data_IF_609450270133
#
_entry.id   IF_609450270133
#
_cell.length_a   1.000
_cell.length_b   1.000
_cell.length_c   1.000
_cell.angle_alpha   90.00
_cell.angle_beta   90.00
_cell.angle_gamma   90.00
#
_symmetry.space_group_name_H-M   'P 1'
#
loop_
_entity.id
_entity.type
_entity.pdbx_description
1 polymer ?
#
# COMPACT_ATOMS: atom_id res chain seq x y z
N UNK A 1 -25.81 -10.60 -36.75
CA UNK A 1 -24.32 -10.56 -36.88
C UNK A 1 -23.55 -10.99 -35.16
N UNK A 2 -23.04 -11.95 -35.08
CA UNK A 2 -21.96 -12.05 -33.88
C UNK A 2 -21.52 -10.69 -33.83
N UNK A 3 -21.19 -10.05 -32.75
CA UNK A 3 -20.46 -8.86 -32.74
C UNK A 3 -18.86 -9.31 -32.69
N UNK A 4 -17.91 -8.15 -33.65
CA UNK A 4 -16.73 -8.63 -33.63
C UNK A 4 -15.91 -9.06 -32.35
N UNK A 5 -15.26 -10.15 -32.07
CA UNK A 5 -14.87 -10.17 -30.96
C UNK A 5 -13.80 -9.02 -30.67
N UNK A 6 -13.94 -8.74 -29.57
CA UNK A 6 -13.06 -6.90 -29.52
C UNK A 6 -11.60 -7.82 -29.07
N UNK A 7 -10.46 -6.56 -28.96
CA UNK A 7 -9.29 -7.14 -28.78
C UNK A 7 -9.30 -7.55 -26.57
N UNK A 8 -8.32 -7.84 -26.15
CA UNK A 8 -7.88 -7.43 -24.79
C UNK A 8 -8.69 -6.21 -24.06
N UNK A 9 -8.15 -5.35 -24.74
CA UNK A 9 -8.26 -4.21 -24.46
C UNK A 9 -9.75 -3.33 -24.33
N UNK A 10 -10.29 -3.90 -25.42
CA UNK A 10 -11.77 -3.60 -26.12
C UNK A 10 -12.78 -4.45 -25.38
N UNK A 11 -12.36 -5.65 -24.68
CA UNK A 11 -13.32 -6.80 -24.14
C UNK A 11 -13.40 -5.84 -22.31
N UNK A 12 -12.19 -5.44 -21.76
CA UNK A 12 -11.91 -4.66 -20.76
C UNK A 12 -13.17 -3.72 -20.72
N UNK A 13 -13.00 -2.79 -21.71
CA UNK A 13 -13.66 -1.44 -21.79
C UNK A 13 -14.71 -1.60 -22.21
N UNK A 14 -15.73 -2.58 -22.92
CA UNK A 14 -16.96 -3.06 -23.06
C UNK A 14 -17.37 -3.69 -21.94
N UNK A 15 -16.95 -4.48 -20.53
CA UNK A 15 -17.55 -4.63 -19.50
C UNK A 15 -17.24 -3.60 -18.30
N UNK A 16 -17.00 -2.56 -18.48
CA UNK A 16 -16.99 -0.81 -18.21
C UNK A 16 -18.01 0.00 -19.05
N UNK A 17 -18.84 -0.66 -20.01
CA UNK A 17 -20.05 0.28 -20.51
C UNK A 17 -20.87 0.62 -20.14
N UNK A 18 -20.93 1.50 -19.09
CA UNK A 18 -21.92 2.39 -18.64
C UNK A 18 -20.87 4.46 -18.42
N UNK A 19 -19.32 3.92 -18.38
CA UNK A 19 -19.09 5.41 -18.56
C UNK A 19 -18.84 6.10 -17.17
N UNK A 20 -18.44 5.66 -16.22
CA UNK A 20 -17.22 5.98 -15.11
C UNK A 20 -17.02 4.62 -14.90
N UNK A 21 -15.53 5.47 -13.74
CA UNK A 21 -14.49 4.71 -12.66
C UNK A 21 -15.79 4.35 -11.78
N UNK A 22 -16.81 3.90 -11.78
CA UNK A 22 -18.04 4.12 -10.77
C UNK A 22 -18.71 2.26 -11.09
N UNK A 23 -18.39 1.81 -12.20
CA UNK A 23 -20.03 0.91 -12.96
C UNK A 23 -19.85 -0.26 -12.09
N UNK A 24 -19.02 -0.50 -11.24
CA UNK A 24 -19.31 -1.88 -10.00
C UNK A 24 -17.89 -2.13 -9.67
N UNK A 25 -17.93 -2.98 -8.45
CA UNK A 25 -16.63 -3.57 -8.63
C UNK A 25 -16.05 -4.85 -8.68
N UNK A 26 -16.86 -5.11 -9.59
CA UNK A 26 -16.97 -6.32 -10.60
C UNK A 26 -16.23 -6.29 -11.72
N UNK A 27 -15.88 -4.84 -12.42
CA UNK A 27 -15.58 -4.90 -13.90
C UNK A 27 -14.00 -4.44 -13.67
N UNK A 28 -12.99 -3.57 -14.61
CA UNK A 28 -12.34 -3.85 -15.02
C UNK A 28 -11.44 -2.20 -15.31
N UNK A 29 -11.93 -1.50 -14.73
CA UNK A 29 -11.33 0.10 -14.95
C UNK A 29 -9.74 0.43 -14.06
N UNK A 30 -9.89 -0.23 -13.04
CA UNK A 30 -8.61 0.09 -12.55
C UNK A 30 -7.22 -0.42 -13.22
N UNK A 31 -7.78 -1.90 -14.01
CA UNK A 31 -6.72 -2.57 -14.77
C UNK A 31 -6.23 -1.73 -16.10
N UNK A 32 -7.74 -0.79 -16.44
CA UNK A 32 -7.71 -0.12 -17.91
C UNK A 32 -6.47 1.03 -17.42
N UNK A 33 -6.79 1.60 -17.04
CA UNK A 33 -6.04 2.81 -16.39
C UNK A 33 -4.50 2.56 -15.84
N UNK A 34 -4.31 1.20 -15.17
CA UNK A 34 -3.21 0.53 -14.93
C UNK A 34 -2.18 0.40 -16.15
N UNK A 35 -2.56 0.05 -17.40
CA UNK A 35 -2.44 -0.86 -18.72
C UNK A 35 -1.90 0.86 -19.28
N UNK A 36 -2.50 1.93 -19.20
CA UNK A 36 -2.73 2.95 -20.01
C UNK A 36 -1.25 3.72 -19.55
N UNK A 37 -1.49 3.87 -18.40
CA UNK A 37 -0.30 4.67 -17.48
C UNK A 37 0.88 4.00 -17.81
N UNK A 38 1.02 2.55 -18.15
CA UNK A 38 2.04 1.76 -18.15
C UNK A 38 2.64 1.84 -19.61
N UNK A 39 2.00 2.25 -20.53
CA UNK A 39 2.12 2.54 -21.81
C UNK A 39 2.48 1.04 -22.32
N UNK A 40 0.90 -0.24 -21.66
CA UNK A 40 0.94 -0.87 -22.47
C UNK A 40 -0.41 -1.19 -23.24
N UNK A 41 -1.47 -0.03 -23.54
CA UNK A 41 -2.31 -0.28 -24.34
C UNK A 41 -1.81 -1.23 -25.68
N UNK A 42 -0.95 -0.50 -26.64
CA UNK A 42 -0.53 -0.89 -27.59
C UNK A 42 -0.33 -2.73 -27.52
N UNK A 43 0.23 -3.17 -26.66
CA UNK A 43 0.73 -4.26 -27.05
C UNK A 43 -0.53 -5.35 -26.42
N UNK A 44 -1.44 -4.62 -25.84
CA UNK A 44 -2.97 -5.76 -25.64
C UNK A 44 -3.73 -5.39 -26.58
N UNK A 45 -3.66 -4.41 -27.81
CA UNK A 45 -4.30 -4.18 -28.55
C UNK A 45 -3.93 -4.83 -30.01
N UNK A 46 -2.94 -5.49 -29.98
CA UNK A 46 -2.14 -5.58 -31.50
C UNK A 46 -3.03 -7.10 -31.23
N UNK A 47 -3.94 -7.69 -32.46
CA UNK A 47 -4.83 -8.05 -33.33
C UNK A 47 -4.07 -9.63 -33.37
N UNK A 48 -2.81 -9.67 -34.03
CA UNK A 48 -1.80 -10.93 -34.36
C UNK A 48 -1.20 -11.11 -32.74
N UNK A 49 -1.36 -10.58 -31.74
CA UNK A 49 -1.22 -11.21 -30.98
C UNK A 49 -1.69 -12.33 -30.02
N UNK A 50 -1.15 -13.28 -29.40
CA UNK A 50 -1.80 -14.25 -28.77
C UNK A 50 -1.26 -14.48 -27.10
N UNK A 51 -2.26 -13.67 -26.42
CA UNK A 51 -2.00 -13.69 -24.88
C UNK A 51 -2.56 -14.19 -24.15
N UNK A 52 -2.51 -14.71 -22.42
CA UNK A 52 -3.36 -14.99 -21.89
C UNK A 52 -3.61 -14.28 -20.84
N UNK A 53 -4.21 -12.92 -20.51
CA UNK A 53 -4.52 -11.85 -19.36
C UNK A 53 -5.37 -12.72 -18.13
N UNK A 54 -4.79 -12.39 -16.77
CA UNK A 54 -5.42 -12.63 -15.84
C UNK A 54 -5.24 -11.55 -15.16
N UNK A 55 -6.47 -10.88 -15.20
CA UNK A 55 -7.01 -9.68 -15.43
C UNK A 55 -7.67 -9.46 -13.62
N UNK A 56 -7.54 -8.68 -12.26
CA UNK A 56 -7.65 -8.48 -11.51
C UNK A 56 -9.37 -7.57 -11.46
N UNK A 57 -10.37 -7.71 -11.03
CA UNK A 57 -11.58 -7.15 -11.03
C UNK A 57 -11.11 -5.79 -10.19
N UNK A 58 -11.81 -4.58 -10.05
CA UNK A 58 -11.73 -3.39 -9.13
C UNK A 58 -12.10 -3.83 -8.01
N UNK A 59 -12.71 -4.56 -7.53
CA UNK A 59 -13.04 -5.17 -6.24
C UNK A 59 -11.37 -5.92 -5.77
N UNK A 60 -10.62 -6.59 -6.72
CA UNK A 60 -9.25 -7.14 -6.14
C UNK A 60 -8.44 -6.08 -6.02
N UNK A 61 -8.29 -4.95 -6.71
CA UNK A 61 -7.70 -3.77 -6.51
C UNK A 61 -7.85 -3.42 -5.29
N UNK A 62 -9.03 -2.75 -4.85
CA UNK A 62 -9.87 -2.28 -3.43
C UNK A 62 -9.26 -2.54 -2.62
N UNK A 63 -9.49 -4.25 -2.67
CA UNK A 63 -8.66 -5.25 -1.50
C UNK A 63 -7.26 -5.19 -1.65
N UNK A 64 -6.44 -5.44 -2.24
CA UNK A 64 -5.10 -4.86 -2.26
C UNK A 64 -4.46 -3.50 -2.19
N UNK A 65 -5.92 -2.67 -2.10
CA UNK A 65 -5.48 -1.22 -1.52
C UNK A 65 -5.69 -1.13 0.22
N UNK A 66 -6.89 -1.64 0.48
CA UNK A 66 -7.03 -2.22 1.78
C UNK A 66 -6.07 -2.51 2.47
N UNK A 67 -5.87 -4.40 2.00
CA UNK A 67 -4.13 -4.49 2.70
C UNK A 67 -3.14 -3.63 2.86
N UNK A 68 -2.68 -2.82 1.87
CA UNK A 68 -1.93 -1.52 1.96
C UNK A 68 -2.33 -0.49 3.13
N UNK A 69 -3.68 -0.47 3.67
CA UNK A 69 -4.20 0.51 4.74
C UNK A 69 -4.99 1.33 4.34
N UNK A 70 -5.58 1.35 2.80
CA UNK A 70 -6.48 2.02 2.73
C UNK A 70 -7.98 2.02 3.11
N UNK A 71 -7.93 2.64 4.05
CA UNK A 71 -9.49 2.72 4.37
C UNK A 71 -10.65 2.77 3.87
N UNK A 72 -10.38 3.35 2.65
CA UNK A 72 -11.80 3.54 1.66
C UNK A 72 -12.25 2.48 1.29
N UNK A 73 -13.43 2.60 0.06
CA UNK A 73 -13.96 1.45 -0.54
C UNK A 73 -14.18 1.74 -2.05
N UNK A 74 -13.78 3.29 -2.40
CA UNK A 74 -14.42 4.04 -3.55
C UNK A 74 -12.69 3.34 -4.49
N UNK A 75 -13.01 3.23 -6.05
CA UNK A 75 -12.28 2.66 -7.19
C UNK A 75 -10.77 3.80 -7.16
N UNK A 76 -11.23 4.93 -7.14
CA UNK A 76 -10.23 6.62 -7.34
C UNK A 76 -9.40 6.37 -5.92
N UNK A 77 -9.92 6.28 -4.86
CA UNK A 77 -9.01 6.18 -3.54
C UNK A 77 -8.15 4.87 -3.80
N UNK A 78 -8.46 3.84 -3.94
CA UNK A 78 -8.04 2.71 -3.86
C UNK A 78 -7.11 2.15 -4.97
N UNK A 79 -7.00 3.16 -6.25
CA UNK A 79 -5.89 3.42 -7.18
C UNK A 79 -5.17 4.49 -6.69
N UNK A 80 -5.45 5.35 -6.54
CA UNK A 80 -4.64 6.67 -5.47
C UNK A 80 -3.73 6.25 -4.87
N UNK A 81 -4.15 5.12 -4.04
CA UNK A 81 -3.37 4.62 -2.49
C UNK A 81 -2.13 3.72 -3.30
N UNK A 82 -2.89 2.77 -4.16
CA UNK A 82 -1.56 1.49 -4.83
C UNK A 82 -0.84 2.73 -5.73
N UNK A 83 -0.99 3.47 -6.41
CA UNK A 83 -0.24 4.33 -7.04
C UNK A 83 0.99 4.79 -6.25
N UNK A 84 0.31 5.58 -5.25
CA UNK A 84 1.37 6.41 -3.78
C UNK A 84 2.33 5.02 -3.52
N UNK A 85 1.70 4.32 -3.20
CA UNK A 85 2.82 2.20 -2.75
C UNK A 85 3.71 2.47 -3.58
N UNK A 86 3.17 2.39 -4.80
CA UNK A 86 4.11 2.12 -5.89
C UNK A 86 5.28 3.06 -6.21
N UNK A 87 5.10 4.24 -6.03
CA UNK A 87 5.73 5.56 -6.26
C UNK A 87 6.38 5.36 -5.76
N UNK A 88 6.74 5.08 -3.90
CA UNK A 88 7.27 5.34 -2.98
C UNK A 88 8.49 3.90 -3.66
N UNK A 89 7.85 2.71 -3.93
CA UNK A 89 9.21 1.73 -3.99
C UNK A 89 9.87 2.09 -5.08
N UNK A 90 9.14 2.47 -6.49
CA UNK A 90 9.50 3.31 -7.95
C UNK A 90 10.90 3.75 -7.10
N UNK A 91 10.81 4.33 -6.59
CA UNK A 91 11.79 5.71 -6.66
C UNK A 91 11.47 6.87 -6.86
N UNK A 92 9.90 7.26 -6.60
CA UNK A 92 9.50 8.65 -7.26
C UNK A 92 8.67 8.44 -8.60
N UNK A 93 8.75 7.48 -9.42
CA UNK A 93 8.22 6.67 -10.50
C UNK A 93 7.46 5.83 -10.44
N UNK A 94 5.93 5.66 -10.20
CA UNK A 94 5.26 4.30 -10.18
C UNK A 94 4.92 3.43 -11.58
N UNK A 95 5.32 4.20 -12.52
CA UNK A 95 5.43 3.79 -14.05
C UNK A 95 6.33 1.93 -13.90
N UNK A 96 7.71 2.35 -14.01
CA UNK A 96 8.23 1.15 -13.96
C UNK A 96 7.75 -0.10 -12.80
N UNK A 97 7.73 0.07 -12.22
CA UNK A 97 7.05 -1.10 -11.09
C UNK A 97 5.40 -1.37 -11.62
N UNK A 98 4.49 -0.52 -11.84
CA UNK A 98 3.63 -0.66 -12.11
C UNK A 98 3.56 -1.68 -13.82
N UNK A 99 4.66 -1.21 -14.62
CA UNK A 99 4.82 -2.04 -15.70
C UNK A 99 5.15 -3.35 -15.19
N UNK A 100 6.04 -3.58 -14.42
CA UNK A 100 6.36 -5.01 -14.15
C UNK A 100 5.23 -6.03 -13.33
N UNK A 101 4.03 -5.35 -12.26
CA UNK A 101 3.31 -6.01 -12.27
C UNK A 101 2.54 -6.26 -13.18
N UNK A 102 2.17 -5.57 -14.08
CA UNK A 102 0.73 -5.62 -15.26
C UNK A 102 1.82 -6.66 -16.11
N UNK A 103 3.07 -6.52 -16.37
CA UNK A 103 3.69 -7.81 -17.15
C UNK A 103 3.32 -8.92 -16.34
N UNK A 104 3.27 -9.25 -14.94
CA UNK A 104 3.42 -10.75 -14.29
C UNK A 104 2.17 -11.23 -14.40
N UNK A 105 1.20 -10.17 -15.12
CA UNK A 105 -0.41 -10.71 -15.02
C UNK A 105 -0.97 -11.38 -16.32
N UNK A 106 0.51 -11.26 -17.46
CA UNK A 106 0.01 -11.37 -18.90
C UNK A 106 1.55 -12.84 -19.27
N UNK A 107 0.64 -13.50 -19.92
CA UNK A 107 1.04 -15.31 -20.49
C UNK A 107 1.28 -14.63 -21.37
N UNK A 108 2.19 -15.06 -22.66
CA UNK A 108 2.14 -15.43 -23.72
C UNK A 108 1.66 -17.04 -24.20
N UNK A 109 0.98 -17.14 -25.38
CA UNK A 109 -0.16 -17.86 -25.76
C UNK A 109 -1.37 -17.75 -25.19
N UNK A 110 -2.05 -18.72 -25.87
CA UNK A 110 -3.63 -18.72 -25.25
C UNK A 110 -3.96 -20.10 -24.44
N UNK A 111 -4.19 -19.78 -23.15
CA UNK A 111 -4.71 -20.86 -22.07
C UNK A 111 -5.80 -20.82 -21.69
N UNK A 112 -6.27 -21.82 -22.26
CA UNK A 112 -8.07 -22.27 -21.22
C UNK A 112 -8.02 -22.92 -20.51
N UNK A 113 -8.71 -22.99 -19.91
CA UNK A 113 -8.85 -23.82 -18.56
C UNK A 113 -8.81 -25.04 -19.06
N UNK A 114 -9.08 -25.76 -20.57
CA UNK A 114 -9.52 -27.05 -20.39
C UNK A 114 -7.52 -27.59 -21.05
N UNK A 115 -6.73 -26.32 -21.63
CA UNK A 115 -5.45 -26.54 -22.28
C UNK A 115 -4.90 -26.56 -20.67
N UNK A 116 -5.17 -25.80 -19.99
CA UNK A 116 -4.40 -25.96 -18.43
C UNK A 116 -4.49 -27.30 -17.60
N UNK A 117 -5.69 -27.85 -17.64
CA UNK A 117 -5.82 -28.88 -17.12
C UNK A 117 -5.34 -30.29 -17.58
N UNK A 118 -4.73 -29.98 -18.99
CA UNK A 118 -4.20 -30.55 -19.70
C UNK A 118 -3.11 -30.91 -19.28
N UNK A 119 -1.91 -29.87 -18.83
CA UNK A 119 -0.95 -29.64 -17.66
C UNK A 119 -0.46 -30.30 -16.47
N UNK A 120 -2.12 -30.57 -16.25
CA UNK A 120 -1.82 -30.93 -14.83
C UNK A 120 -2.01 -29.75 -13.82
N UNK A 121 -1.98 -30.15 -12.66
CA UNK A 121 -2.64 -29.55 -11.07
C UNK A 121 -1.07 -29.17 -10.64
N UNK A 122 -0.57 -27.72 -10.43
CA UNK A 122 0.42 -27.06 -10.02
C UNK A 122 1.40 -26.90 -11.43
N UNK A 123 0.71 -26.87 -12.26
CA UNK A 123 1.31 -26.33 -13.67
C UNK A 123 2.05 -24.61 -13.63
N UNK A 124 3.45 -24.57 -13.93
CA UNK A 124 4.15 -23.07 -14.31
C UNK A 124 3.77 -22.52 -15.07
N UNK A 125 3.16 -21.57 -15.41
CA UNK A 125 3.45 -20.82 -16.71
C UNK A 125 4.19 -19.52 -16.57
N UNK A 126 5.10 -19.33 -17.76
CA UNK A 126 6.40 -18.14 -17.72
C UNK A 126 5.05 -17.05 -17.98
N UNK A 127 5.52 -15.79 -17.25
CA UNK A 127 4.72 -14.40 -17.66
C UNK A 127 6.05 -13.62 -18.42
N UNK A 128 4.89 -12.72 -19.35
CA UNK A 128 5.91 -11.44 -19.43
C UNK A 128 6.75 -11.03 -18.63
N UNK A 129 6.76 -11.03 -17.65
CA UNK A 129 7.87 -10.66 -16.71
C UNK A 129 9.40 -11.57 -16.67
N UNK A 130 8.88 -12.91 -17.04
CA UNK A 130 9.50 -13.84 -16.70
C UNK A 130 9.82 -14.50 -15.38
N UNK A 131 8.86 -13.86 -14.74
CA UNK A 131 8.39 -14.87 -13.49
C UNK A 131 7.78 -16.31 -14.09
N UNK A 132 7.49 -17.48 -13.10
CA UNK A 132 6.36 -18.46 -13.59
C UNK A 132 5.60 -17.83 -12.37
N UNK A 133 4.10 -17.70 -12.56
CA UNK A 133 2.70 -18.07 -12.14
C UNK A 133 2.32 -19.85 -11.42
N UNK A 134 2.26 -20.36 -10.34
CA UNK A 134 1.68 -21.45 -10.51
C UNK A 134 0.20 -21.45 -10.40
N UNK A 135 -0.58 -22.92 -11.02
CA UNK A 135 -2.01 -23.08 -11.08
C UNK A 135 -2.45 -23.68 -10.36
N UNK A 136 -3.21 -23.69 -9.20
CA UNK A 136 -4.01 -24.68 -8.63
C UNK A 136 -5.42 -24.90 -9.05
N UNK A 137 -5.27 -26.00 -9.61
CA UNK A 137 -6.71 -26.17 -10.33
C UNK A 137 -7.52 -27.23 -8.69
N UNK A 138 -6.96 -27.87 -7.86
CA UNK A 138 -7.63 -28.20 -6.89
C UNK A 138 -8.63 -27.24 -5.83
N UNK A 139 -8.10 -26.39 -5.90
CA UNK A 139 -9.45 -24.94 -4.84
C UNK A 139 -10.49 -25.37 -5.92
N UNK A 140 -10.97 -24.08 -5.12
CA UNK A 140 -12.65 -23.93 -5.34
C UNK A 140 -12.90 -22.64 -5.28
N UNK A 141 -12.82 -21.82 -5.96
CA UNK A 141 -12.49 -21.72 -7.31
C UNK A 141 -11.06 -22.14 -7.32
N UNK A 142 -10.51 -22.76 -8.49
CA UNK A 142 -9.26 -22.56 -9.05
C UNK A 142 -7.90 -21.18 -8.65
N UNK A 143 -6.92 -21.14 -8.19
CA UNK A 143 -6.19 -20.27 -7.79
C UNK A 143 -4.88 -20.31 -8.53
N UNK A 144 -4.34 -18.77 -8.78
CA UNK A 144 -2.93 -18.87 -8.74
C UNK A 144 -2.24 -18.28 -7.64
N UNK A 145 -1.15 -19.33 -7.74
CA UNK A 145 0.18 -19.17 -6.86
C UNK A 145 0.82 -17.67 -6.73
N UNK A 146 0.30 -16.71 -5.87
CA UNK A 146 0.79 -15.95 -5.14
C UNK A 146 3.03 -16.07 -4.91
N UNK A 147 3.54 -14.97 -5.29
CA UNK A 147 4.67 -15.06 -4.74
C UNK A 147 5.04 -14.72 -3.43
N UNK A 148 3.80 -14.37 -2.79
CA UNK A 148 3.85 -14.05 -1.25
C UNK A 148 3.00 -15.35 -0.92
N UNK A 149 3.31 -15.86 0.42
CA UNK A 149 2.83 -16.64 1.35
C UNK A 149 2.26 -16.47 2.49
N UNK A 150 1.93 -14.54 2.92
CA UNK A 150 1.14 -14.26 3.58
C UNK A 150 -0.10 -13.59 3.00
N UNK A 151 -0.11 -13.49 1.61
CA UNK A 151 -1.61 -12.77 0.99
C UNK A 151 -2.37 -14.47 0.24
N UNK A 152 -3.45 -14.40 0.55
CA UNK A 152 -4.55 -15.63 -0.03
C UNK A 152 -4.12 -15.33 -1.61
N UNK A 153 -3.59 -16.82 -2.15
CA UNK A 153 -3.95 -17.06 -3.64
C UNK A 153 -4.90 -16.25 -4.11
N UNK A 154 -4.65 -15.54 -5.44
CA UNK A 154 -6.04 -15.07 -6.30
C UNK A 154 -7.27 -16.08 -6.64
N UNK A 155 -8.39 -16.28 -6.00
CA UNK A 155 -8.65 -16.75 -7.19
C UNK A 155 -9.26 -16.59 -8.06
N UNK A 156 -9.69 -17.54 -9.46
CA UNK A 156 -9.78 -17.30 -10.70
C UNK A 156 -11.49 -17.60 -10.66
N UNK A 157 -12.48 -16.57 -11.06
CA UNK A 157 -13.76 -15.98 -10.53
C UNK A 157 -14.54 -16.30 -11.78
N UNK A 158 -13.84 -16.15 -13.11
CA UNK A 158 -14.60 -16.01 -14.49
C UNK A 158 -13.22 -16.51 -15.31
N UNK A 159 -13.78 -17.83 -16.19
CA UNK A 159 -12.50 -18.31 -17.22
C UNK A 159 -12.89 -18.08 -18.60
N UNK A 160 -12.27 -18.31 -19.56
CA UNK A 160 -12.31 -18.48 -21.10
C UNK A 160 -13.10 -17.17 -21.33
N UNK A 161 -12.56 -15.75 -20.76
CA UNK A 161 -13.49 -14.85 -21.76
C UNK A 161 -12.84 -14.78 -22.98
N UNK A 162 -13.21 -14.75 -24.19
CA UNK A 162 -12.26 -14.67 -25.49
C UNK A 162 -12.20 -13.51 -25.87
N UNK A 163 -11.23 -13.38 -26.74
CA UNK A 163 -11.17 -11.88 -27.37
C UNK A 163 -10.54 -12.17 -28.31
N UNK A 164 -10.21 -11.33 -29.51
CA UNK A 164 -9.68 -11.43 -31.15
C UNK A 164 -7.99 -11.93 -30.74
N UNK A 165 -7.59 -11.74 -29.47
CA UNK A 165 -5.73 -11.89 -29.31
C UNK A 165 -5.79 -12.43 -28.69
N UNK A 166 -6.94 -13.09 -27.76
CA UNK A 166 -6.14 -14.08 -26.72
C UNK A 166 -7.62 -14.66 -25.64
N UNK A 167 -6.74 -14.93 -24.59
CA UNK A 167 -7.99 -14.97 -23.50
C UNK A 167 -7.85 -14.28 -21.96
N UNK A 168 -8.95 -14.06 -21.48
CA UNK A 168 -9.20 -13.52 -20.01
C UNK A 168 -9.71 -14.40 -19.13
N UNK A 169 -8.88 -14.32 -17.84
CA UNK A 169 -9.49 -15.05 -16.33
C UNK A 169 -9.55 -14.15 -15.86
N UNK A 170 -10.39 -13.60 -14.89
CA UNK A 170 -11.01 -12.51 -13.93
C UNK A 170 -10.70 -13.22 -12.51
N UNK A 171 -9.65 -12.57 -12.16
CA UNK A 171 -9.32 -12.80 -10.67
C UNK A 171 -9.46 -11.96 -9.47
N UNK A 172 -9.99 -12.50 -8.57
CA UNK A 172 -10.66 -11.52 -7.40
C UNK A 172 -9.47 -11.10 -6.19
N UNK A 173 -8.33 -11.36 -6.86
CA UNK A 173 -6.82 -10.70 -6.12
C UNK A 173 -5.70 -10.16 -7.29
N UNK A 174 -4.77 -9.45 -6.89
CA UNK A 174 -3.89 -8.57 -7.68
C UNK A 174 -2.95 -9.36 -7.23
N UNK A 175 -2.18 -10.36 -8.59
CA UNK A 175 -0.68 -10.87 -8.98
C UNK A 175 0.66 -10.05 -8.25
N UNK A 176 1.16 -10.34 -7.48
CA UNK A 176 2.27 -9.59 -7.44
C UNK A 176 3.57 -10.30 -7.36
N UNK A 177 4.75 -9.47 -8.14
CA UNK A 177 5.78 -10.16 -8.76
C UNK A 177 6.56 -10.55 -7.61
N UNK A 178 7.52 -11.44 -7.31
CA UNK A 178 8.53 -11.93 -6.36
C UNK A 178 9.86 -10.94 -5.99
N UNK A 179 9.90 -10.19 -6.87
CA UNK A 179 10.47 -8.98 -6.70
C UNK A 179 9.68 -7.69 -6.00
N UNK A 180 8.65 -7.82 -5.77
CA UNK A 180 7.90 -7.42 -4.21
C UNK A 180 8.04 -8.08 -3.35
N UNK A 181 7.73 -9.33 -3.31
CA UNK A 181 7.12 -9.82 -1.73
C UNK A 181 8.40 -10.98 -1.21
N UNK A 182 9.71 -10.27 -1.17
CA UNK A 182 10.96 -11.04 -0.79
C UNK A 182 11.22 -11.76 1.29
N UNK A 183 9.99 -12.72 1.19
CA UNK A 183 10.14 -12.68 3.10
C UNK A 183 11.42 -13.07 3.10
N UNK A 184 12.17 -13.79 4.61
CA UNK A 184 13.17 -14.31 5.19
C UNK A 184 14.38 -14.31 4.86
N UNK A 185 15.22 -12.82 4.60
CA UNK A 185 16.73 -12.78 5.46
C UNK A 185 17.19 -12.39 3.84
N UNK A 186 16.54 -11.64 3.27
CA UNK A 186 17.45 -10.79 1.97
C UNK A 186 17.40 -9.59 2.58
N UNK A 187 18.29 -8.63 1.69
CA UNK A 187 18.73 -6.97 1.87
C UNK A 187 18.19 -6.48 1.23
N UNK A 188 17.32 -6.56 0.85
CA UNK A 188 16.68 -6.03 -0.38
C UNK A 188 15.15 -6.39 -0.71
N UNK A 189 14.11 -6.34 0.60
CA UNK A 189 13.20 -6.74 0.43
C UNK A 189 11.92 -5.20 0.27
N UNK A 190 11.50 -5.25 -1.17
CA UNK A 190 10.74 -4.08 -1.69
C UNK A 190 8.98 -4.33 -1.04
N UNK A 191 8.20 -5.25 -0.48
CA UNK A 191 7.24 -5.26 0.21
C UNK A 191 6.72 -6.42 1.15
N UNK A 192 6.17 -6.18 1.65
CA UNK A 192 5.43 -7.07 3.32
C UNK A 192 4.24 -6.86 3.34
N UNK A 193 3.54 -7.95 3.26
CA UNK A 193 1.79 -7.57 3.62
C UNK A 193 1.81 -8.96 4.53
N UNK A 194 1.69 -8.33 6.25
CA UNK A 194 1.58 -9.40 7.34
C UNK A 194 0.00 -9.63 7.49
N UNK A 195 -0.08 -11.11 8.33
CA UNK A 195 -1.42 -11.27 8.63
C UNK A 195 -1.79 -10.56 10.20
N UNK A 196 -2.72 -11.54 11.00
CA UNK A 196 -3.84 -11.43 12.00
C UNK A 196 -2.37 -11.41 13.20
N UNK A 197 -1.95 -12.21 13.17
CA UNK A 197 -0.69 -12.79 14.43
C UNK A 197 0.25 -11.67 14.40
N UNK A 198 1.19 -12.06 15.65
CA UNK A 198 2.13 -11.50 16.45
C UNK A 198 3.40 -11.71 15.30
N UNK A 199 4.05 -10.95 14.59
CA UNK A 199 5.46 -11.08 13.54
C UNK A 199 6.53 -9.90 13.85
N UNK A 200 7.61 -10.28 13.00
CA UNK A 200 8.90 -10.09 13.06
C UNK A 200 9.66 -9.94 11.84
N UNK A 201 9.48 -8.57 11.63
CA UNK A 201 9.88 -7.68 10.12
C UNK A 201 11.16 -7.08 10.21
N UNK A 202 12.12 -7.54 9.02
CA UNK A 202 13.16 -6.88 8.75
C UNK A 202 14.10 -7.15 7.39
N UNK A 203 13.32 -6.05 6.69
CA UNK A 203 13.88 -5.57 4.85
C UNK A 203 15.28 -5.09 4.97
N UNK A 204 15.82 -4.45 5.56
CA UNK A 204 17.21 -4.38 5.45
C UNK A 204 17.81 -3.60 4.81
N UNK A 205 17.73 -3.44 3.00
CA UNK A 205 18.24 -2.42 2.58
C UNK A 205 17.35 -2.59 1.60
N UNK A 206 16.92 -1.14 1.44
CA UNK A 206 16.25 -1.07 -0.01
C UNK A 206 15.26 0.28 -0.33
N UNK A 207 14.26 0.02 -1.16
CA UNK A 207 12.86 1.07 -0.56
C UNK A 207 12.23 0.23 -0.05
N UNK A 208 11.58 -0.17 0.98
CA UNK A 208 10.86 -0.93 1.50
C UNK A 208 9.29 -0.45 2.19
N UNK A 209 8.13 -1.47 1.49
CA UNK A 209 7.21 -0.94 1.96
C UNK A 209 6.34 -2.54 2.99
N UNK A 210 6.19 -2.18 4.41
CA UNK A 210 5.55 -2.89 5.13
C UNK A 210 4.70 -2.70 5.86
N UNK A 211 3.29 -3.69 5.86
CA UNK A 211 1.93 -3.77 6.33
C UNK A 211 1.75 -4.63 7.67
N UNK A 212 2.01 -4.51 8.82
CA UNK A 212 2.01 -5.49 9.41
C UNK A 212 0.70 -6.56 9.78
N UNK A 213 -0.24 -5.67 9.96
CA UNK A 213 -1.54 -6.43 9.49
C UNK A 213 -2.49 -6.08 10.79
N UNK A 214 -2.55 -7.19 11.45
CA UNK A 214 -2.85 -7.26 12.62
C UNK A 214 -2.31 -7.83 13.35
N UNK A 215 -2.20 -7.84 15.34
CA UNK A 215 -1.33 -8.79 15.69
C UNK A 215 -0.37 -7.61 16.36
N UNK A 216 0.51 -8.03 17.03
CA UNK A 216 1.53 -7.02 17.94
C UNK A 216 2.68 -7.27 17.29
N UNK A 217 3.29 -6.58 15.86
CA UNK A 217 4.34 -5.96 15.56
C UNK A 217 5.34 -5.76 15.80
N UNK A 218 6.88 -6.57 15.00
CA UNK A 218 7.95 -5.57 15.07
C UNK A 218 8.15 -5.39 13.91
N UNK A 219 8.48 -3.97 13.22
CA UNK A 219 8.62 -3.79 11.89
C UNK A 219 10.26 -3.37 12.10
N UNK A 220 10.90 -3.37 11.13
CA UNK A 220 12.72 -3.43 10.85
C UNK A 220 12.87 -2.46 9.48
N UNK A 221 12.38 -1.76 8.97
CA UNK A 221 12.93 -0.98 7.54
C UNK A 221 14.12 -1.34 6.97
N UNK A 222 15.12 -0.60 7.77
CA UNK A 222 16.33 -0.63 8.18
C UNK A 222 17.40 0.34 7.34
N UNK A 223 17.08 0.34 5.93
CA UNK A 223 17.75 1.61 5.04
C UNK A 223 17.30 1.54 3.58
N UNK A 224 17.03 2.46 3.52
CA UNK A 224 16.05 2.94 2.53
C UNK A 224 14.99 4.24 2.75
N UNK A 225 14.23 5.04 1.38
CA UNK A 225 12.69 5.61 2.27
C UNK A 225 11.91 4.49 1.73
N UNK A 226 11.37 4.73 3.23
CA UNK A 226 10.77 2.78 3.51
C UNK A 226 9.49 3.80 4.12
N UNK A 227 8.35 2.52 4.30
CA UNK A 227 6.95 3.10 4.63
C UNK A 227 6.54 1.77 5.26
N UNK A 228 6.50 1.80 6.38
CA UNK A 228 5.62 0.93 7.26
C UNK A 228 4.38 1.46 7.78
N UNK A 229 3.84 0.82 7.99
CA UNK A 229 2.22 0.65 9.04
C UNK A 229 2.36 -0.73 9.71
N UNK A 230 2.01 -0.13 10.96
CA UNK A 230 1.65 -1.39 11.86
C UNK A 230 0.65 -1.97 11.56
N UNK A 231 -0.60 -1.23 11.64
CA UNK A 231 -2.42 -1.88 11.23
C UNK A 231 -2.94 -2.03 12.52
N UNK A 232 -3.03 -2.86 13.13
CA UNK A 232 -3.85 -3.28 14.28
C UNK A 232 -3.28 -3.82 15.64
N UNK A 233 -3.18 -3.00 16.13
CA UNK A 233 -2.31 -3.90 17.81
C UNK A 233 -1.22 -3.10 18.08
N UNK A 234 -0.27 -3.34 19.24
CA UNK A 234 0.57 -2.49 19.77
C UNK A 234 1.69 -2.88 19.23
N UNK A 235 2.44 -2.22 18.00
CA UNK A 235 3.35 -2.42 17.16
C UNK A 235 4.74 -1.18 17.94
N UNK A 236 6.14 -2.08 17.37
CA UNK A 236 7.11 -1.21 17.59
C UNK A 236 7.38 -1.27 16.05
N UNK A 237 7.92 0.40 15.44
CA UNK A 237 8.32 0.32 13.86
C UNK A 237 9.70 0.83 14.39
N UNK A 238 10.42 0.45 13.86
CA UNK A 238 11.95 1.16 13.38
C UNK A 238 11.94 1.64 11.69
N UNK A 239 12.09 2.75 11.35
CA UNK A 239 12.51 3.46 9.90
C UNK A 239 13.63 2.90 9.60
N UNK A 240 14.55 3.56 10.43
CA UNK A 240 15.73 2.86 10.41
C UNK A 240 16.92 4.49 9.77
N UNK A 241 16.92 3.89 8.28
CA UNK A 241 17.74 5.37 7.56
C UNK A 241 16.91 5.57 6.22
N UNK A 242 16.27 6.45 6.42
CA UNK A 242 16.30 7.46 5.08
C UNK A 242 15.52 8.76 5.39
N UNK A 243 14.39 8.56 4.50
CA UNK A 243 13.59 9.50 4.32
C UNK A 243 12.24 8.56 4.68
N UNK A 244 11.97 7.81 5.90
CA UNK A 244 10.40 7.28 6.36
C UNK A 244 9.33 7.81 6.68
N UNK A 245 8.32 6.72 6.01
CA UNK A 245 7.31 7.45 6.40
C UNK A 245 6.48 5.87 7.20
N UNK A 246 6.39 6.40 8.47
CA UNK A 246 5.58 5.34 9.45
C UNK A 246 4.39 5.63 9.74
N UNK A 247 3.69 4.82 10.31
CA UNK A 247 2.44 4.63 10.95
C UNK A 247 2.27 3.37 11.69
N UNK A 248 1.67 3.62 13.32
CA UNK A 248 1.59 3.17 13.77
C UNK A 248 0.04 2.42 13.57
N UNK A 249 -1.20 2.87 13.32
CA UNK A 249 -2.53 2.50 12.94
C UNK A 249 -3.68 2.43 13.99
N UNK A 250 -3.60 1.51 14.23
CA UNK A 250 -4.61 0.99 15.37
C UNK A 250 -4.15 0.31 16.87
N UNK A 251 -3.72 1.10 17.64
CA UNK A 251 -3.20 0.82 18.81
C UNK A 251 -1.89 1.44 19.59
N UNK A 252 -1.63 0.75 20.75
CA UNK A 252 -0.68 1.51 21.56
C UNK A 252 0.97 1.57 21.22
N UNK A 253 1.34 2.12 20.24
CA UNK A 253 2.87 1.88 19.13
C UNK A 253 3.64 2.56 19.72
N UNK A 254 4.42 2.10 19.30
CA UNK A 254 6.05 2.91 19.94
C UNK A 254 7.25 2.82 18.34
N UNK A 255 6.64 4.25 18.08
CA UNK A 255 7.63 4.42 16.59
C UNK A 255 8.58 5.31 16.83
N UNK A 256 9.98 4.67 16.00
CA UNK A 256 11.14 5.25 15.61
C UNK A 256 11.79 5.30 14.19
N UNK A 257 11.45 6.79 13.75
CA UNK A 257 11.71 7.23 12.80
C UNK A 257 13.74 6.86 12.59
N UNK A 258 14.47 7.37 13.39
CA UNK A 258 16.07 7.19 13.26
C UNK A 258 16.85 8.01 12.78
N UNK A 259 17.19 7.82 10.92
CA UNK A 259 17.74 8.54 10.44
C UNK A 259 17.07 9.09 9.04
N UNK A 260 16.61 10.49 9.08
CA UNK A 260 16.73 11.30 8.54
C UNK A 260 15.53 12.50 8.05
N UNK A 261 14.88 12.78 7.20
CA UNK A 261 13.49 13.52 7.50
C UNK A 261 12.39 12.57 7.11
N UNK A 262 11.74 12.11 8.70
CA UNK A 262 10.98 10.63 8.68
C UNK A 262 9.55 11.93 9.07
N UNK A 263 8.49 11.02 8.18
CA UNK A 263 7.19 11.39 8.44
C UNK A 263 6.28 10.23 9.46
N UNK A 264 6.13 10.61 10.92
CA UNK A 264 5.44 9.35 11.97
C UNK A 264 3.93 9.90 11.80
N UNK A 265 3.32 9.38 12.13
CA UNK A 265 2.02 9.20 12.51
C UNK A 265 1.93 7.88 13.47
N UNK A 266 1.30 8.59 14.79
CA UNK A 266 0.85 7.49 15.82
C UNK A 266 -0.03 6.70 15.30
N UNK A 267 -1.25 7.14 14.54
CA UNK A 267 -2.55 6.55 14.46
C UNK A 267 -3.47 6.87 15.70
N UNK A 268 -4.72 5.94 15.86
CA UNK A 268 -5.55 5.85 17.07
C UNK A 268 -4.70 5.19 18.37
N UNK A 269 -5.13 5.81 19.49
CA UNK A 269 -5.11 4.84 20.61
C UNK A 269 -3.55 5.87 21.20
N UNK A 270 -3.13 5.61 22.60
CA UNK A 270 -1.89 6.74 22.75
C UNK A 270 -0.26 5.93 22.54
N UNK A 271 0.11 6.69 21.41
CA UNK A 271 1.55 6.31 21.21
C UNK A 271 2.55 7.14 21.90
N UNK A 272 3.66 6.76 21.31
CA UNK A 272 5.38 6.83 21.77
C UNK A 272 5.84 7.15 20.11
N UNK A 273 6.33 7.86 20.39
CA UNK A 273 7.16 8.40 19.14
C UNK A 273 9.02 9.20 19.27
N UNK A 274 9.60 8.72 18.20
CA UNK A 274 10.63 9.23 18.44
C UNK A 274 11.03 9.75 16.76
N UNK A 275 11.70 10.87 16.74
CA UNK A 275 11.73 11.50 15.30
C UNK A 275 13.35 10.97 14.84
N UNK A 276 14.42 10.64 16.35
CA UNK A 276 15.65 10.91 16.00
C UNK A 276 15.98 11.73 15.05
N UNK A 277 16.92 11.12 14.03
CA UNK A 277 17.65 12.60 13.36
C UNK A 277 17.35 13.16 11.91
N UNK A 278 16.28 14.04 11.44
CA UNK A 278 16.74 14.73 11.24
C UNK A 278 15.55 16.08 10.98
N UNK A 279 15.27 15.98 9.81
CA UNK A 279 13.81 16.91 10.31
C UNK A 279 12.39 16.45 10.10
N UNK A 280 11.74 15.97 11.56
CA UNK A 280 11.10 15.10 11.17
C UNK A 280 9.66 15.93 11.37
N UNK A 281 8.30 14.91 10.77
CA UNK A 281 7.09 15.74 10.70
C UNK A 281 6.31 14.48 11.48
N UNK A 282 5.20 15.29 12.99
CA UNK A 282 4.64 14.10 13.31
C UNK A 282 3.31 14.47 12.67
N UNK A 283 2.51 13.64 12.44
CA UNK A 283 1.37 13.51 12.31
C UNK A 283 0.23 13.40 12.65
N UNK A 284 -0.60 14.32 13.31
CA UNK A 284 -1.58 14.15 14.19
C UNK A 284 -2.88 14.89 13.91
N UNK A 285 -3.89 13.63 14.31
CA UNK A 285 -5.32 13.33 13.41
C UNK A 285 -6.53 13.32 14.55
N UNK A 286 -7.56 13.59 14.14
CA UNK A 286 -8.62 13.47 15.30
C UNK A 286 -8.88 12.05 15.57
N UNK A 287 -8.92 11.95 16.77
CA UNK A 287 -9.09 10.36 17.70
C UNK A 287 -7.60 9.57 17.66
N UNK A 288 -6.25 10.40 17.57
CA UNK A 288 -5.37 10.23 17.96
C UNK A 288 -4.53 9.96 19.26
N UNK A 289 -5.73 10.58 20.25
CA UNK A 289 -5.63 9.83 22.06
C UNK A 289 -4.34 11.05 22.44
N UNK A 290 -3.40 10.23 23.66
CA UNK A 290 -2.71 10.98 24.25
C UNK A 290 -1.52 10.55 23.62
N UNK A 291 -0.94 11.28 23.07
CA UNK A 291 0.42 11.35 21.94
C UNK A 291 1.92 11.40 22.93
N UNK A 292 2.60 10.77 22.95
CA UNK A 292 4.14 11.20 23.87
C UNK A 292 5.08 11.11 22.54
N UNK A 293 5.27 12.68 22.01
CA UNK A 293 6.65 12.86 20.88
C UNK A 293 8.05 12.91 22.03
N UNK A 294 9.02 12.12 22.02
CA UNK A 294 9.96 12.20 23.03
C UNK A 294 11.25 12.69 23.16
N UNK A 295 11.80 13.02 21.58
CA UNK A 295 12.62 13.97 21.23
C UNK A 295 12.67 14.95 20.66
N UNK A 296 11.34 15.56 20.20
CA UNK A 296 11.21 16.95 19.40
C UNK A 296 11.81 18.06 19.64
N UNK A 297 12.28 18.46 18.89
CA UNK A 297 13.58 19.51 18.45
C UNK A 297 13.19 20.89 17.58
N UNK A 298 12.56 21.57 18.95
CA UNK A 298 12.17 23.12 17.68
C UNK A 298 12.77 24.10 16.95
N UNK A 299 12.22 24.50 15.96
CA UNK A 299 12.87 25.03 15.04
C UNK A 299 13.35 23.80 13.73
N UNK A 300 13.42 22.51 13.92
CA UNK A 300 13.30 21.51 13.52
C UNK A 300 12.47 20.67 12.89
N UNK A 301 11.91 19.98 13.97
CA UNK A 301 11.18 19.16 13.66
C UNK A 301 9.78 19.75 13.16
N UNK A 302 8.75 19.07 13.30
CA UNK A 302 7.06 20.08 12.96
C UNK A 302 6.32 18.82 13.70
N UNK A 303 4.54 19.39 13.98
CA UNK A 303 3.82 18.65 14.30
C UNK A 303 2.81 19.46 13.17
N UNK A 304 2.44 18.37 12.27
CA UNK A 304 1.49 18.53 11.40
C UNK A 304 0.04 18.29 11.68
N UNK A 305 -0.86 19.45 11.98
CA UNK A 305 -1.93 19.80 12.66
C UNK A 305 -3.20 19.76 11.30
N UNK A 306 -2.78 19.50 9.83
CA UNK A 306 -3.60 20.05 8.98
C UNK A 306 -4.57 18.82 8.99
N UNK A 307 -4.55 18.06 9.09
CA UNK A 307 -5.95 16.95 9.36
C UNK A 307 -6.59 17.17 10.84
N UNK A 308 -6.29 17.77 11.13
CA UNK A 308 -7.10 18.27 12.58
C UNK A 308 -8.96 18.91 12.65
N UNK A 309 -9.79 18.48 12.40
CA UNK A 309 -10.64 19.23 12.55
C UNK A 309 -10.91 20.42 13.91
N UNK A 310 -11.06 20.97 13.18
CA UNK A 310 -11.60 22.29 14.16
C UNK A 310 -10.09 22.90 14.41
N UNK A 311 -8.54 23.07 14.24
CA UNK A 311 -7.64 23.34 14.58
C UNK A 311 -7.18 23.85 13.03
N UNK A 312 -7.39 25.38 12.83
CA UNK A 312 -7.10 26.05 11.59
C UNK A 312 -5.81 26.95 11.56
N UNK A 313 -5.18 27.39 12.75
CA UNK A 313 -3.77 27.81 13.22
C UNK A 313 -3.40 27.83 14.80
N UNK A 314 -2.17 28.88 14.86
CA UNK A 314 -1.85 28.68 16.18
C UNK A 314 -2.43 29.09 17.22
N UNK A 315 -3.49 29.79 16.80
CA UNK A 315 -4.37 30.63 18.11
C UNK A 315 -5.27 30.10 18.47
N UNK A 316 -6.15 28.62 17.80
CA UNK A 316 -6.78 28.06 18.21
C UNK A 316 -5.83 27.07 19.39
N UNK A 317 -4.96 26.86 19.59
CA UNK A 317 -4.11 25.75 20.55
C UNK A 317 -2.64 26.83 21.47
N UNK A 318 -2.64 28.20 21.06
CA UNK A 318 -1.74 28.81 21.56
C UNK A 318 -2.39 28.81 23.55
N UNK A 319 -3.57 29.08 23.76
CA UNK A 319 -3.93 28.98 25.32
C UNK A 319 -4.35 27.46 25.99
N UNK A 320 -4.20 26.05 25.12
CA UNK A 320 -4.28 25.11 25.70
C UNK A 320 -2.69 24.66 25.48
N UNK A 321 -1.94 24.62 25.07
CA UNK A 321 -0.10 24.86 25.50
C UNK A 321 0.21 25.08 26.87
N UNK A 322 0.38 23.99 27.78
CA UNK A 322 0.25 24.47 29.09
C UNK A 322 1.52 23.39 29.42
N UNK A 323 2.23 23.20 30.99
CA UNK A 323 3.45 22.62 30.91
C UNK A 323 4.75 23.37 31.50
N UNK A 324 6.13 22.43 31.70
CA UNK A 324 7.28 23.37 32.67
C UNK A 324 8.06 22.87 31.99
N UNK A 325 9.39 23.27 32.79
CA UNK A 325 10.88 23.40 31.41
C UNK A 325 11.22 22.17 31.50
N UNK A 326 10.44 20.58 31.63
CA UNK A 326 10.98 19.22 30.74
C UNK A 326 9.84 18.70 30.23
N UNK A 327 8.33 19.07 30.20
CA UNK A 327 7.31 18.77 29.45
C UNK A 327 6.24 19.82 29.16
N UNK A 328 5.72 19.55 28.29
CA UNK A 328 4.97 20.42 27.47
C UNK A 328 3.63 19.72 27.03
N UNK A 329 2.30 19.94 27.50
CA UNK A 329 1.20 19.48 27.03
C UNK A 329 0.60 20.23 25.89
N UNK A 330 0.02 19.62 24.73
CA UNK A 330 -0.80 20.56 23.88
C UNK A 330 -2.16 19.47 24.08
N UNK A 331 -3.67 20.46 24.59
CA UNK A 331 -4.48 20.30 24.71
C UNK A 331 -5.13 20.27 23.14
N UNK A 332 -5.77 19.18 22.21
CA UNK A 332 -6.43 19.32 21.08
C UNK A 332 -7.65 19.28 21.43
N UNK A 333 -8.42 18.96 22.56
CA UNK A 333 -9.53 18.89 22.43
C UNK A 333 -10.39 17.26 22.39
N UNK A 334 -11.27 16.99 22.23
CA UNK A 334 -12.32 16.15 22.22
C UNK A 334 -11.41 14.25 22.96
N UNK A 335 -10.47 14.82 23.66
CA UNK A 335 -9.89 13.83 24.07
C UNK A 335 -8.55 13.57 23.92
N UNK A 336 -7.79 14.24 22.99
CA UNK A 336 -6.18 14.16 21.86
C UNK A 336 -5.54 15.10 23.09
N UNK A 337 -4.04 14.45 23.04
CA UNK A 337 -3.38 15.98 23.82
C UNK A 337 -1.83 15.26 23.03
N UNK A 338 -1.10 15.86 23.25
CA UNK A 338 0.20 16.15 22.37
C UNK A 338 0.99 16.06 23.84
N UNK A 339 2.02 14.99 24.30
CA UNK A 339 3.32 15.34 25.02
C UNK A 339 4.40 15.61 24.61
N UNK A 340 5.16 16.41 24.73
CA UNK A 340 6.17 16.91 24.18
C UNK A 340 7.37 16.93 25.72
N UNK A 341 8.13 15.51 25.47
CA UNK A 341 9.22 15.69 26.57
C UNK A 341 10.62 16.48 26.36
N UNK A 342 10.71 17.17 27.52
CA UNK A 342 12.08 17.87 27.45
C UNK A 342 12.47 19.49 26.47
N UNK A 343 10.89 19.70 25.80
CA UNK A 343 10.43 20.79 25.55
C UNK A 343 9.78 21.45 26.28
N UNK A 344 10.03 22.85 26.34
CA UNK A 344 8.73 24.16 27.31
C UNK A 344 8.46 25.00 26.49
N UNK A 345 6.72 24.80 26.88
CA UNK A 345 5.91 25.77 26.05
C UNK A 345 6.18 26.90 25.63
N UNK A 346 6.78 27.55 26.45
CA UNK A 346 7.65 29.10 25.40
C UNK A 346 8.53 29.04 24.47
N UNK A 347 8.94 27.80 24.53
CA UNK A 347 9.72 27.38 22.84
C UNK A 347 8.59 26.87 21.53
N UNK A 348 7.45 26.43 22.14
CA UNK A 348 6.80 26.37 20.71
C UNK A 348 6.51 27.83 20.34
N UNK A 349 5.60 27.92 18.98
CA UNK A 349 6.02 29.00 18.15
C UNK A 349 4.65 28.40 17.11
N UNK A 350 4.16 29.28 16.08
CA UNK A 350 3.42 28.93 14.86
C UNK A 350 4.33 27.84 14.09
N UNK A 351 5.53 28.04 14.13
CA UNK A 351 6.85 27.80 13.22
C UNK A 351 7.16 26.43 13.57
N UNK A 352 6.61 25.57 15.09
CA UNK A 352 6.20 24.26 15.45
C UNK A 352 5.36 23.59 14.70
N UNK A 353 4.54 24.35 13.99
CA UNK A 353 3.32 23.50 13.79
C UNK A 353 3.05 23.49 12.30
N UNK A 354 2.05 22.54 11.62
CA UNK A 354 1.36 22.89 10.45
C UNK A 354 0.19 23.03 10.18
N UNK A 355 -0.37 23.82 9.77
CA UNK A 355 -1.92 24.05 9.68
C UNK A 355 -2.40 24.00 7.89
N UNK A 356 -3.90 24.19 7.91
CA UNK A 356 -4.82 24.07 6.87
C UNK A 356 -4.79 25.68 5.59
#
# INVERSE_FOLDING_TARGET
MPTPSETITGTVLMSGALGSFDDNNGDFDILREAVVAAGLAGALDDPEASLTVFAPTDAAFIGLAQALGYAGSDEAGALGHIVKALTLLGGGDPIPLLTEVLKYHVVNGEFDLATVAGLGDGAQIETLQGSSVELNLQSAPPSLGDADDGIADPGIIQTDIEATNGIIHALNGVLLPVSVTDILGQKNTDFILGDDSDEFYFTGRGQDFVHGGGGNDVINTGRGNDVALGGAGNDVIFGGRGKDILRGDEGEDTIFGGRGADVIDGGADDDIMFGGRGKDMFVIENGDGDDWIVDFRVGKDKIDLSGYEGIAGFEDIEDDISGGFFQTTIDLGDGDSIVLAGVGAGHLTEDSFIFV
#
